data_IF_699526857126
#
_entry.id   IF_699526857126
#
_cell.length_a   1.000
_cell.length_b   1.000
_cell.length_c   1.000
_cell.angle_alpha   90.00
_cell.angle_beta   90.00
_cell.angle_gamma   90.00
#
_symmetry.space_group_name_H-M   'P 1'
#
loop_
_entity.id
_entity.type
_entity.pdbx_description
1 polymer ?
#
# COMPACT_ATOMS: atom_id res chain seq x y z
N UNK A 1 -25.93 7.63 -3.86
CA UNK A 1 -24.86 8.88 -3.54
C UNK A 1 -23.36 8.24 -4.52
N UNK A 2 -23.62 9.28 -5.51
CA UNK A 2 -21.76 9.14 -6.19
C UNK A 2 -20.74 9.40 -5.36
N UNK A 3 -19.82 8.96 -5.01
CA UNK A 3 -18.59 9.08 -4.70
C UNK A 3 -17.88 10.58 -5.08
N UNK A 4 -17.75 11.24 -4.38
CA UNK A 4 -17.55 12.85 -4.44
C UNK A 4 -15.68 13.17 -4.40
N UNK A 5 -14.78 11.69 -3.49
CA UNK A 5 -13.90 11.73 -3.22
C UNK A 5 -12.90 12.42 -4.48
N UNK A 6 -11.99 13.16 -4.42
CA UNK A 6 -11.00 13.37 -5.27
C UNK A 6 -10.37 12.58 -5.78
N UNK A 7 -10.05 11.67 -6.87
CA UNK A 7 -9.06 11.32 -7.76
C UNK A 7 -7.68 11.81 -7.64
N UNK A 8 -7.54 11.68 -6.35
CA UNK A 8 -5.77 12.11 -6.29
C UNK A 8 -4.89 11.99 -7.55
N UNK A 9 -4.87 10.51 -8.13
CA UNK A 9 -4.05 9.77 -9.39
C UNK A 9 -4.79 9.80 -10.25
N UNK A 10 -6.16 10.43 -10.80
CA UNK A 10 -6.47 10.74 -11.94
C UNK A 10 -6.41 9.48 -12.85
N UNK A 11 -6.17 8.24 -12.20
CA UNK A 11 -6.05 7.03 -12.95
C UNK A 11 -5.32 6.85 -13.05
N UNK A 12 -4.08 7.55 -13.12
CA UNK A 12 -2.51 7.93 -14.31
C UNK A 12 -1.91 7.00 -12.74
N UNK A 13 -1.68 5.80 -13.01
CA UNK A 13 -0.81 4.80 -12.12
C UNK A 13 0.34 4.56 -13.03
N UNK A 14 1.12 6.14 -13.06
CA UNK A 14 2.23 6.47 -13.26
C UNK A 14 3.02 7.82 -12.54
N UNK A 15 4.27 7.20 -11.90
CA UNK A 15 4.99 8.32 -11.20
C UNK A 15 6.61 9.02 -11.82
N UNK A 16 6.63 10.05 -11.78
CA UNK A 16 7.85 10.49 -12.44
C UNK A 16 9.29 10.56 -12.13
N UNK A 17 9.28 10.00 -10.70
CA UNK A 17 10.58 9.46 -9.58
C UNK A 17 9.75 8.28 -8.67
N UNK A 18 10.95 7.80 -7.59
CA UNK A 18 10.55 7.10 -6.49
C UNK A 18 9.58 8.12 -5.65
N UNK A 19 8.80 7.62 -4.62
CA UNK A 19 8.23 8.08 -3.51
C UNK A 19 7.48 9.48 -3.47
N UNK A 20 6.82 9.28 -5.00
CA UNK A 20 5.41 9.96 -5.29
C UNK A 20 4.53 9.50 -5.05
N UNK A 21 4.01 8.33 -5.55
CA UNK A 21 2.88 7.36 -5.53
C UNK A 21 3.19 6.14 -5.33
N UNK A 22 2.65 5.90 -4.20
CA UNK A 22 2.38 4.22 -3.53
C UNK A 22 1.06 4.16 -3.91
N UNK A 23 0.74 2.39 -4.18
CA UNK A 23 -0.40 1.93 -4.27
C UNK A 23 -0.12 0.54 -3.53
N UNK A 24 -1.30 1.03 -2.47
CA UNK A 24 -1.33 -0.19 -1.11
C UNK A 24 -2.42 -1.43 -2.00
N UNK A 25 -2.26 -2.38 -1.53
CA UNK A 25 -3.41 -3.55 -2.25
C UNK A 25 -3.09 -4.78 -0.85
N UNK A 26 -4.64 -5.34 -0.51
CA UNK A 26 -4.49 -6.10 0.30
C UNK A 26 -5.08 -7.23 -0.52
N UNK A 27 -4.48 -8.96 -0.29
CA UNK A 27 -4.58 -10.28 -0.46
C UNK A 27 -4.50 -11.23 0.58
N UNK A 28 -4.90 -12.25 -0.02
CA UNK A 28 -5.42 -13.41 0.74
C UNK A 28 -3.84 -14.59 0.47
N UNK A 29 -3.06 -14.99 1.33
CA UNK A 29 -2.26 -16.20 0.67
C UNK A 29 -2.91 -17.35 1.34
N UNK A 30 -2.82 -18.38 0.52
CA UNK A 30 -3.58 -19.89 0.74
C UNK A 30 -2.26 -20.65 1.55
N UNK A 31 -2.44 -20.92 3.17
CA UNK A 31 -0.94 -21.59 3.49
C UNK A 31 -1.91 -23.22 3.92
N UNK A 32 -1.28 -24.24 4.40
CA UNK A 32 -1.59 -25.74 4.57
C UNK A 32 -2.53 -25.47 6.15
N UNK A 33 -2.40 -24.46 6.63
CA UNK A 33 -3.46 -24.71 8.00
C UNK A 33 -4.35 -23.05 7.75
N UNK A 34 -5.33 -22.83 6.73
CA UNK A 34 -5.71 -21.93 6.00
C UNK A 34 -5.69 -20.45 5.54
N UNK A 35 -5.60 -19.53 5.74
CA UNK A 35 -5.09 -18.29 5.00
C UNK A 35 -4.48 -17.08 5.82
N UNK A 36 -3.55 -16.57 5.04
CA UNK A 36 -2.97 -15.44 6.04
C UNK A 36 -3.31 -13.94 4.87
N UNK A 37 -4.09 -13.02 5.41
CA UNK A 37 -4.20 -11.39 4.85
C UNK A 37 -2.49 -11.03 4.82
N UNK A 38 -2.31 -10.83 3.88
CA UNK A 38 -0.85 -9.83 3.49
C UNK A 38 -1.21 -8.56 2.82
N UNK A 39 -0.50 -7.05 3.31
CA UNK A 39 -0.65 -5.58 2.74
C UNK A 39 0.41 -5.47 2.50
N UNK A 40 0.06 -5.23 1.35
CA UNK A 40 1.59 -4.39 0.42
C UNK A 40 1.54 -2.79 0.18
N UNK A 41 2.35 -2.50 0.12
CA UNK A 41 2.34 -0.76 -0.15
C UNK A 41 3.69 -0.98 -1.41
N UNK A 42 3.64 -0.50 -2.31
CA UNK A 42 4.54 -0.42 -3.76
C UNK A 42 4.14 0.68 -4.43
N UNK A 43 5.53 0.99 -4.37
CA UNK A 43 6.40 2.79 -4.87
C UNK A 43 6.33 2.40 -6.90
N UNK A 44 5.68 2.89 -7.09
CA UNK A 44 4.14 2.99 -8.69
C UNK A 44 5.65 3.08 -9.37
N UNK A 45 7.16 3.68 -9.58
CA UNK A 45 8.01 4.32 -10.19
C UNK A 45 9.06 3.06 -10.33
N UNK A 46 9.26 2.42 -9.02
CA UNK A 46 10.74 1.54 -9.21
C UNK A 46 9.70 -0.17 -9.35
N UNK A 47 8.34 -0.01 -8.73
CA UNK A 47 7.70 -0.96 -8.74
C UNK A 47 8.28 -1.91 -7.36
N UNK A 48 8.98 -1.42 -6.75
CA UNK A 48 9.74 -2.08 -5.48
C UNK A 48 8.34 -1.95 -4.49
N UNK A 49 8.73 -3.52 -3.80
CA UNK A 49 7.38 -3.36 -2.10
C UNK A 49 8.19 -2.71 -0.92
N UNK A 50 7.87 -1.37 -0.69
CA UNK A 50 8.08 -0.10 0.06
C UNK A 50 7.76 -1.02 1.74
N UNK A 51 6.62 -1.54 1.73
CA UNK A 51 6.41 -2.27 2.92
C UNK A 51 5.47 -3.30 2.81
N UNK A 52 5.19 -3.94 3.92
CA UNK A 52 4.10 -4.87 4.09
C UNK A 52 3.86 -5.54 5.13
N UNK A 53 3.00 -6.58 5.33
CA UNK A 53 2.45 -6.72 6.53
C UNK A 53 1.45 -7.88 6.08
N UNK A 54 1.28 -8.95 6.83
CA UNK A 54 1.02 -10.04 7.29
C UNK A 54 0.15 -10.16 8.74
N UNK A 55 -1.26 -10.99 8.53
CA UNK A 55 -1.91 -11.48 9.90
C UNK A 55 -2.97 -12.63 9.60
N UNK A 56 -3.44 -13.06 10.46
CA UNK A 56 -3.84 -14.64 10.50
C UNK A 56 -5.19 -14.33 10.99
N UNK A 57 -5.62 -12.77 10.95
CA UNK A 57 -6.87 -12.35 11.71
C UNK A 57 -7.14 -11.31 10.24
N UNK A 58 -8.52 -11.31 9.55
CA UNK A 58 -8.77 -10.31 9.56
C UNK A 58 -9.55 -9.09 10.11
N UNK A 59 -8.25 -8.47 11.00
CA UNK A 59 -8.66 -7.34 11.31
C UNK A 59 -7.83 -6.05 10.75
N UNK A 60 -8.73 -5.30 9.04
CA UNK A 60 -8.43 -4.74 8.34
C UNK A 60 -7.86 -3.71 7.82
N UNK A 61 -7.97 -3.17 9.33
CA UNK A 61 -7.70 -1.62 9.86
C UNK A 61 -6.46 -1.81 10.13
N UNK A 62 -5.45 -2.65 10.79
CA UNK A 62 -4.35 -2.75 11.36
C UNK A 62 -3.39 -2.67 10.40
N UNK A 63 -3.83 -3.62 9.05
CA UNK A 63 -2.89 -4.69 8.71
C UNK A 63 -2.03 -3.57 7.35
N UNK A 64 -2.54 -2.86 6.98
CA UNK A 64 -2.25 -2.11 5.78
C UNK A 64 -1.66 -0.58 6.39
N UNK A 65 -2.07 -0.13 7.66
CA UNK A 65 -1.43 1.08 8.58
C UNK A 65 0.29 0.05 9.21
N UNK A 66 0.10 -1.12 9.46
CA UNK A 66 1.64 -1.94 9.63
C UNK A 66 2.00 -1.67 8.29
N UNK A 67 1.38 -2.38 7.19
CA UNK A 67 2.49 -1.76 6.09
C UNK A 67 3.06 -0.24 5.83
N UNK A 68 1.86 0.65 5.65
CA UNK A 68 2.30 1.57 5.76
C UNK A 68 3.50 2.60 6.39
N UNK A 69 3.28 2.23 7.97
CA UNK A 69 4.13 2.51 8.90
C UNK A 69 5.44 1.84 8.65
N UNK A 70 5.61 0.64 7.74
CA UNK A 70 6.79 0.16 7.61
C UNK A 70 7.84 0.74 6.29
N UNK A 71 6.54 1.41 5.51
CA UNK A 71 7.34 1.96 4.17
C UNK A 71 7.67 3.61 4.75
N UNK A 72 7.00 4.12 4.99
CA UNK A 72 7.38 5.87 6.19
C UNK A 72 8.71 5.49 6.38
N UNK A 73 8.97 4.73 7.81
CA UNK A 73 10.09 4.38 8.27
C UNK A 73 11.31 3.87 7.71
N UNK A 74 11.21 3.24 5.98
CA UNK A 74 12.30 3.10 5.47
C UNK A 74 12.44 4.33 4.28
N UNK A 75 11.06 5.07 3.68
CA UNK A 75 11.63 6.01 3.01
C UNK A 75 12.61 7.00 3.58
N UNK A 76 13.59 7.60 2.83
CA UNK A 76 14.56 8.54 3.09
C UNK A 76 13.71 10.15 2.78
N UNK A 77 12.50 10.33 1.85
CA UNK A 77 11.59 11.38 2.22
C UNK A 77 10.32 10.82 1.20
N UNK A 78 9.22 11.36 1.85
CA UNK A 78 7.86 11.37 1.59
C UNK A 78 6.88 12.58 1.84
N UNK A 79 7.84 13.47 1.16
CA UNK A 79 7.49 14.59 1.14
C UNK A 79 6.59 15.31 -0.41
N UNK A 80 5.35 15.13 -0.31
CA UNK A 80 4.26 15.67 -1.61
C UNK A 80 4.08 14.27 -2.13
N UNK A 81 4.02 12.66 -1.15
CA UNK A 81 3.90 11.87 -1.83
C UNK A 81 1.87 11.17 -1.74
N UNK A 82 1.42 10.35 -2.34
CA UNK A 82 0.04 10.37 -2.83
C UNK A 82 0.14 8.57 -2.69
N UNK A 83 -0.51 8.20 -1.29
CA UNK A 83 -0.87 6.63 -1.04
C UNK A 83 -2.00 6.68 -1.44
N UNK A 84 -2.64 5.92 -2.60
CA UNK A 84 -3.63 5.29 -2.74
C UNK A 84 -3.90 3.99 -2.24
#
# INVERSE_FOLDING_TARGET
MPDLRPDLVGREFTASGPNKLWVADITYVRTKKGFVYVAFVTDVYSRRIVGWALSDSMRTEVLPLQALNQAIVCAEETTGLVHH
#
